data_IF_313713271888
#
_entry.id   IF_313713271888
#
_cell.length_a   1.000
_cell.length_b   1.000
_cell.length_c   1.000
_cell.angle_alpha   90.00
_cell.angle_beta   90.00
_cell.angle_gamma   90.00
#
_symmetry.space_group_name_H-M   'P 1'
#
loop_
_entity.id
_entity.type
_entity.pdbx_description
1 polymer ?
#
# COMPACT_ATOMS: atom_id res chain seq x y z
N UNK A 1 7.90 0.90 3.15
CA UNK A 1 8.47 2.27 2.85
C UNK A 1 9.94 2.50 3.64
N UNK A 2 10.71 2.90 2.69
CA UNK A 2 12.28 3.24 3.92
C UNK A 2 11.84 4.65 4.69
N UNK A 3 12.04 4.71 6.00
CA UNK A 3 11.24 5.96 6.72
C UNK A 3 12.53 6.33 7.36
N UNK A 4 12.99 7.64 7.22
CA UNK A 4 14.04 8.22 8.16
C UNK A 4 13.74 8.40 8.71
N UNK A 5 14.74 8.79 10.38
CA UNK A 5 14.27 9.40 12.01
C UNK A 5 14.03 10.82 11.41
N UNK A 6 13.52 11.81 12.03
CA UNK A 6 13.17 13.17 12.01
C UNK A 6 14.55 13.69 12.25
N UNK A 7 14.76 14.69 11.10
CA UNK A 7 16.39 15.08 11.53
C UNK A 7 17.13 14.41 10.79
N UNK A 8 16.97 12.74 10.33
CA UNK A 8 18.07 12.33 9.27
C UNK A 8 17.59 12.38 8.35
N UNK A 9 19.26 12.25 7.56
CA UNK A 9 18.97 11.88 5.91
C UNK A 9 18.49 10.71 4.98
N UNK A 10 18.07 10.89 4.22
CA UNK A 10 17.83 9.98 2.91
C UNK A 10 18.70 8.70 2.87
N UNK A 11 20.04 9.56 3.16
CA UNK A 11 21.08 8.24 2.41
C UNK A 11 21.09 7.51 3.75
N UNK A 12 21.30 8.13 4.89
CA UNK A 12 21.88 7.15 6.10
C UNK A 12 20.44 6.10 6.37
N UNK A 13 19.29 6.30 5.36
CA UNK A 13 17.57 5.83 5.55
C UNK A 13 18.10 5.05 5.01
N UNK A 14 18.56 4.88 3.73
CA UNK A 14 18.77 3.99 3.06
C UNK A 14 19.62 2.90 3.20
N UNK A 15 21.28 3.14 3.78
CA UNK A 15 21.83 2.45 4.13
C UNK A 15 21.30 1.24 5.43
N UNK A 16 20.61 1.86 6.16
CA UNK A 16 20.05 1.35 7.53
C UNK A 16 19.33 0.63 7.07
N UNK A 17 18.17 0.88 5.76
CA UNK A 17 17.10 -0.33 4.85
C UNK A 17 18.00 -1.10 4.02
N UNK A 18 19.02 -1.41 3.48
CA UNK A 18 19.77 -2.27 2.85
C UNK A 18 20.35 -3.16 3.51
N UNK A 19 21.12 -2.60 5.15
CA UNK A 19 21.59 -4.18 5.67
C UNK A 19 20.43 -4.26 6.82
N UNK A 20 18.94 -4.30 6.48
CA UNK A 20 18.26 -4.68 7.23
C UNK A 20 17.45 -6.15 5.79
N UNK A 21 17.63 -5.40 4.49
CA UNK A 21 17.06 -6.52 3.30
C UNK A 21 18.47 -7.19 3.02
N UNK A 22 19.28 -6.68 2.59
CA UNK A 22 20.73 -7.25 2.35
C UNK A 22 20.81 -8.94 2.32
N UNK A 23 21.04 -10.17 2.13
CA UNK A 23 21.32 -10.89 2.14
C UNK A 23 20.60 -12.03 3.27
N UNK A 24 18.98 -11.17 3.45
CA UNK A 24 17.66 -11.50 4.24
C UNK A 24 16.41 -11.48 3.35
N UNK A 25 16.45 -10.64 2.48
CA UNK A 25 15.37 -10.82 1.71
C UNK A 25 15.29 -12.07 0.85
N UNK A 26 14.44 -12.92 1.01
CA UNK A 26 13.85 -13.87 -0.21
C UNK A 26 13.01 -13.98 -1.43
N UNK A 27 12.54 -12.42 -1.38
CA UNK A 27 12.27 -11.92 -3.03
C UNK A 27 13.08 -10.88 -3.26
N UNK A 28 13.14 -10.35 -4.79
CA UNK A 28 13.58 -9.14 -5.47
C UNK A 28 12.87 -7.76 -4.61
N UNK A 29 13.96 -6.96 -4.35
CA UNK A 29 13.52 -5.86 -3.13
C UNK A 29 13.53 -4.32 -3.86
N UNK A 30 13.23 -3.46 -3.96
CA UNK A 30 13.12 -1.73 -3.95
C UNK A 30 12.58 -1.08 -2.52
N UNK A 31 12.83 0.45 -2.72
CA UNK A 31 11.97 1.01 -1.71
C UNK A 31 11.09 2.33 -2.37
N UNK A 32 10.06 2.35 -1.56
CA UNK A 32 9.93 3.87 -2.17
C UNK A 32 10.43 4.52 -0.66
N UNK A 33 11.12 5.69 -0.86
CA UNK A 33 11.85 6.65 0.19
C UNK A 33 11.02 7.48 0.27
N UNK A 34 10.59 7.59 2.23
CA UNK A 34 9.68 8.42 2.96
C UNK A 34 10.04 9.53 2.96
N UNK A 35 9.72 10.92 2.78
CA UNK A 35 10.36 12.24 3.52
C UNK A 35 8.74 12.57 4.42
N UNK A 36 9.63 12.62 5.31
CA UNK A 36 8.71 13.26 6.88
C UNK A 36 8.90 14.34 6.96
N UNK A 37 10.07 15.39 6.57
CA UNK A 37 10.34 16.77 7.13
C UNK A 37 10.22 17.29 5.38
N UNK A 38 10.35 18.83 5.11
CA UNK A 38 10.73 18.96 4.09
C UNK A 38 12.46 20.05 4.34
N UNK A 39 13.67 19.74 4.20
CA UNK A 39 14.77 20.68 4.44
C UNK A 39 15.19 21.18 2.85
N UNK A 40 15.93 22.16 2.56
CA UNK A 40 17.07 22.38 1.36
C UNK A 40 17.14 21.99 0.87
N UNK A 41 18.39 20.62 2.02
CA UNK A 41 19.14 19.43 1.99
C UNK A 41 18.68 18.52 1.00
N UNK A 42 17.33 18.20 1.21
CA UNK A 42 16.05 17.17 0.67
C UNK A 42 16.22 17.16 -0.51
N UNK A 43 16.31 17.99 -1.40
CA UNK A 43 16.67 17.80 -2.39
C UNK A 43 17.55 17.63 -2.96
N UNK A 44 19.14 17.99 -2.78
CA UNK A 44 20.00 17.14 -3.09
C UNK A 44 19.87 15.98 -2.64
N UNK A 45 19.59 15.41 -1.84
CA UNK A 45 19.36 13.98 -1.78
C UNK A 45 18.24 13.12 -2.31
N UNK A 46 17.49 13.85 -2.98
CA UNK A 46 16.22 13.52 -3.98
C UNK A 46 17.33 12.63 -5.31
N UNK A 47 18.11 13.93 -5.38
CA UNK A 47 18.89 13.00 -6.63
C UNK A 47 19.90 12.05 -6.02
N UNK A 48 20.64 11.69 -5.31
CA UNK A 48 21.58 10.76 -4.50
C UNK A 48 20.41 9.70 -4.82
N UNK A 49 19.07 9.67 -3.90
CA UNK A 49 18.58 8.67 -4.31
C UNK A 49 18.07 7.90 -5.93
N UNK A 50 17.82 9.11 -6.32
CA UNK A 50 17.63 8.35 -7.71
C UNK A 50 18.90 7.79 -8.43
N UNK A 51 20.13 8.39 -8.46
CA UNK A 51 21.64 7.96 -8.37
C UNK A 51 21.58 6.27 -7.93
N UNK A 52 21.22 6.29 -6.65
CA UNK A 52 21.24 5.09 -6.21
C UNK A 52 19.69 4.18 -6.58
N UNK A 53 18.94 4.16 -7.41
CA UNK A 53 18.14 3.35 -8.24
C UNK A 53 16.97 3.67 -7.01
N UNK A 54 16.62 4.59 -6.30
CA UNK A 54 15.11 4.85 -5.52
C UNK A 54 14.34 5.92 -6.65
N UNK A 55 13.60 5.38 -7.21
CA UNK A 55 12.49 6.62 -8.21
C UNK A 55 11.51 7.26 -7.38
N UNK A 56 11.07 6.23 -6.10
CA UNK A 56 9.68 6.86 -6.01
C UNK A 56 9.91 6.81 -4.46
N UNK A 57 8.92 8.29 -3.83
CA UNK A 57 9.33 9.00 -2.67
C UNK A 57 7.56 8.53 -1.64
N UNK A 58 7.32 9.38 -0.70
CA UNK A 58 6.30 8.72 -0.02
C UNK A 58 6.81 9.88 0.83
N UNK A 59 5.19 10.67 0.78
CA UNK A 59 4.86 11.84 1.74
C UNK A 59 3.39 11.72 2.78
N UNK A 60 3.03 12.56 3.32
CA UNK A 60 1.96 12.13 4.74
C UNK A 60 1.16 13.28 4.48
N UNK A 61 0.17 12.95 4.43
CA UNK A 61 -0.90 14.46 5.17
C UNK A 61 -1.71 14.42 6.23
N UNK A 62 -1.43 13.36 6.89
CA UNK A 62 -1.88 12.95 8.54
C UNK A 62 -0.58 12.54 9.52
N UNK A 63 -1.05 11.95 10.58
CA UNK A 63 -0.10 11.94 11.76
C UNK A 63 0.72 13.11 11.57
N UNK A 64 0.65 13.29 13.15
CA UNK A 64 1.75 14.54 13.88
C UNK A 64 2.82 14.18 13.34
N UNK A 65 3.82 12.71 13.53
CA UNK A 65 4.84 12.32 13.44
C UNK A 65 5.11 12.22 11.84
N UNK A 66 4.52 12.52 10.85
CA UNK A 66 5.01 12.10 9.53
C UNK A 66 4.68 13.64 8.89
N UNK A 67 3.16 13.70 8.70
CA UNK A 67 2.51 14.86 8.06
C UNK A 67 3.39 16.27 7.50
N UNK A 68 3.29 16.68 6.07
CA UNK A 68 3.87 17.41 5.69
C UNK A 68 3.20 18.21 5.44
N UNK A 69 3.40 19.79 4.96
CA UNK A 69 2.17 20.66 4.85
C UNK A 69 2.47 21.08 3.19
N UNK A 70 1.17 21.48 2.78
CA UNK A 70 1.34 21.50 1.36
C UNK A 70 1.96 22.40 0.66
N UNK A 71 2.76 23.13 1.38
CA UNK A 71 3.74 23.85 0.68
C UNK A 71 5.06 22.70 0.83
N UNK A 72 5.41 22.59 1.37
CA UNK A 72 6.62 21.36 1.58
C UNK A 72 6.22 20.15 0.65
N UNK A 73 4.97 19.72 0.39
CA UNK A 73 4.66 18.69 -1.00
C UNK A 73 4.99 19.66 -1.50
N UNK A 74 4.05 20.67 -2.56
CA UNK A 74 4.39 21.34 -3.97
C UNK A 74 5.97 21.30 -3.72
N UNK A 75 6.74 21.91 -3.15
CA UNK A 75 8.37 22.14 -3.25
C UNK A 75 9.24 20.34 -3.33
N UNK A 76 8.65 19.77 -2.85
CA UNK A 76 9.35 18.04 -3.17
C UNK A 76 8.90 17.86 -4.37
N UNK A 77 7.68 18.31 -4.49
CA UNK A 77 7.05 17.68 -6.30
C UNK A 77 7.75 18.57 -7.45
N UNK A 78 8.44 19.87 -7.23
CA UNK A 78 9.30 20.25 -8.15
C UNK A 78 10.52 19.57 -8.49
N UNK A 79 11.12 18.91 -7.28
CA UNK A 79 12.34 18.29 -7.33
C UNK A 79 12.31 17.08 -7.75
N UNK A 80 11.20 16.28 -7.17
CA UNK A 80 10.78 15.71 -7.82
C UNK A 80 10.96 15.40 -9.34
N UNK A 81 10.08 16.34 -10.08
CA UNK A 81 9.83 16.23 -11.40
C UNK A 81 11.06 16.62 -12.22
N UNK A 82 11.93 17.46 -11.46
CA UNK A 82 13.56 17.52 -12.45
C UNK A 82 14.11 16.22 -12.24
N UNK A 83 14.19 15.54 -11.60
CA UNK A 83 14.67 13.52 -11.54
C UNK A 83 13.80 12.72 -12.04
N UNK A 84 12.63 12.94 -13.06
CA UNK A 84 11.54 12.01 -13.29
C UNK A 84 11.00 10.98 -12.26
N UNK A 85 10.78 11.47 -11.11
CA UNK A 85 10.62 10.51 -9.81
C UNK A 85 9.05 10.37 -9.60
N UNK A 86 8.52 9.85 -8.50
CA UNK A 86 7.36 9.14 -8.49
C UNK A 86 7.05 9.99 -6.91
N UNK A 87 6.00 10.29 -7.01
CA UNK A 87 5.53 10.99 -5.79
C UNK A 87 4.54 10.21 -5.06
N UNK A 88 4.27 9.40 -4.05
CA UNK A 88 3.01 8.81 -3.43
C UNK A 88 2.40 9.43 -1.95
N UNK A 89 1.21 10.16 -1.65
CA UNK A 89 0.96 10.36 -0.56
C UNK A 89 -0.17 9.80 0.26
N UNK A 90 0.54 9.47 1.25
CA UNK A 90 -1.11 9.17 2.09
C UNK A 90 -1.82 10.44 2.17
N UNK A 91 -3.33 10.21 2.13
CA UNK A 91 -4.32 11.38 1.53
C UNK A 91 -4.83 11.36 2.63
N UNK A 92 -5.46 11.89 4.01
CA UNK A 92 -6.39 12.00 4.80
C UNK A 92 -6.26 13.13 5.57
N UNK A 93 -6.83 14.20 5.61
CA UNK A 93 -6.96 15.02 6.29
C UNK A 93 -6.56 15.00 7.63
N UNK A 94 -5.44 15.24 8.11
CA UNK A 94 -4.64 15.04 9.05
C UNK A 94 -5.72 15.95 10.65
N UNK A 95 -5.81 17.13 9.81
CA UNK A 95 -6.31 17.95 10.74
C UNK A 95 -7.70 18.26 11.63
N UNK A 96 -8.28 17.75 10.56
CA UNK A 96 -10.41 17.02 10.67
C UNK A 96 -9.98 15.16 11.19
N UNK A 97 -8.94 14.58 11.14
CA UNK A 97 -8.88 13.38 11.84
C UNK A 97 -8.39 13.52 13.00
N UNK A 98 -7.51 14.25 13.43
CA UNK A 98 -7.15 14.64 14.87
C UNK A 98 -8.49 15.54 15.86
N UNK A 99 -8.88 16.38 15.32
CA UNK A 99 -10.39 16.72 15.96
C UNK A 99 -11.15 16.01 15.77
N UNK A 100 -11.47 15.14 15.15
CA UNK A 100 -13.10 13.84 15.43
C UNK A 100 -12.25 13.09 16.57
N UNK A 101 -11.20 12.61 15.85
CA UNK A 101 -10.37 11.99 17.46
C UNK A 101 -10.79 12.53 18.60
N UNK A 102 -10.05 13.45 18.71
CA UNK A 102 -10.64 14.31 20.78
C UNK A 102 -11.83 14.09 20.50
N UNK A 103 -12.96 14.98 19.90
CA UNK A 103 -13.83 14.64 19.96
C UNK A 103 -14.60 13.59 20.60
N UNK A 104 -14.45 13.05 19.85
CA UNK A 104 -14.84 11.45 19.96
C UNK A 104 -14.03 10.86 21.46
N UNK A 105 -12.85 11.07 22.04
CA UNK A 105 -12.29 10.62 23.22
C UNK A 105 -13.11 11.63 23.86
N UNK A 106 -13.03 13.07 24.15
CA UNK A 106 -13.71 13.30 25.48
C UNK A 106 -15.02 13.15 25.81
N UNK A 107 -15.58 12.57 24.87
CA UNK A 107 -17.29 12.00 24.90
C UNK A 107 -17.07 10.94 25.96
N UNK A 108 -15.92 10.36 26.26
CA UNK A 108 -15.64 9.04 26.73
C UNK A 108 -16.21 7.94 25.48
N UNK A 109 -16.04 8.01 24.22
CA UNK A 109 -16.11 7.22 23.07
C UNK A 109 -14.69 6.58 22.43
N UNK A 110 -14.61 5.29 23.55
CA UNK A 110 -13.63 4.75 23.32
C UNK A 110 -12.84 3.71 22.98
N UNK A 111 -13.90 2.86 21.72
CA UNK A 111 -14.12 1.38 21.29
C UNK A 111 -13.19 1.95 20.29
N UNK A 112 -13.10 1.07 19.10
CA UNK A 112 -12.43 0.42 17.65
C UNK A 112 -14.06 0.96 16.65
N UNK A 113 -15.01 0.99 17.36
CA UNK A 113 -16.20 2.00 16.33
C UNK A 113 -15.83 3.24 16.13
N UNK A 114 -15.38 3.56 17.06
CA UNK A 114 -15.26 5.60 16.47
C UNK A 114 -14.19 5.39 15.85
N UNK A 115 -13.27 4.48 15.23
CA UNK A 115 -12.38 4.35 14.11
C UNK A 115 -12.49 5.02 12.79
N UNK A 116 -13.46 4.52 12.34
CA UNK A 116 -13.83 4.94 10.65
C UNK A 116 -14.99 5.93 10.88
N UNK A 117 -15.56 6.23 12.09
CA UNK A 117 -16.17 7.55 12.26
C UNK A 117 -15.34 8.99 12.68
N UNK A 118 -14.10 8.68 13.28
CA UNK A 118 -12.84 10.18 12.81
C UNK A 118 -11.99 9.94 11.54
N UNK A 119 -12.76 8.92 10.98
CA UNK A 119 -11.45 9.25 9.74
C UNK A 119 -12.59 9.17 8.25
N UNK A 120 -14.02 9.72 8.63
CA UNK A 120 -15.14 9.37 7.35
C UNK A 120 -14.79 9.39 6.00
N UNK A 121 -14.85 9.07 4.84
CA UNK A 121 -14.69 9.26 3.55
C UNK A 121 -14.31 10.63 2.86
N UNK A 122 -14.68 11.34 3.68
CA UNK A 122 -15.00 13.01 3.06
C UNK A 122 -13.17 13.31 3.53
N UNK A 123 -12.28 13.06 4.68
CA UNK A 123 -11.32 13.59 4.72
C UNK A 123 -10.45 13.14 3.60
N UNK A 124 -10.20 11.89 3.61
CA UNK A 124 -9.63 11.24 1.93
C UNK A 124 -10.18 12.03 1.13
N UNK A 125 -11.20 11.80 0.69
CA UNK A 125 -11.75 12.72 -0.85
C UNK A 125 -11.15 13.75 -0.74
N UNK A 126 -11.06 15.45 0.54
CA UNK A 126 -10.91 15.96 0.49
C UNK A 126 -9.27 16.33 0.01
N UNK A 127 -8.06 15.42 0.98
CA UNK A 127 -7.06 15.91 0.73
C UNK A 127 -6.87 14.93 -0.72
N UNK A 128 -7.16 13.52 -0.97
CA UNK A 128 -7.24 13.40 -2.79
C UNK A 128 -7.02 14.35 -3.62
N UNK A 129 -8.39 15.35 -3.59
CA UNK A 129 -8.74 16.25 -4.17
C UNK A 129 -7.48 17.32 -4.19
N UNK A 130 -7.15 17.59 -3.01
CA UNK A 130 -5.77 18.86 -3.10
C UNK A 130 -4.99 18.64 -3.20
N UNK A 131 -4.50 17.05 -2.79
CA UNK A 131 -3.48 16.82 -3.61
C UNK A 131 -3.74 16.96 -5.14
N UNK A 132 -4.40 16.26 -5.70
CA UNK A 132 -4.40 15.95 -6.93
C UNK A 132 -4.08 17.57 -8.09
N UNK A 133 -4.62 19.12 -6.77
CA UNK A 133 -4.70 20.22 -7.54
C UNK A 133 -2.78 20.49 -7.19
N UNK A 134 -2.00 20.55 -5.94
CA UNK A 134 -0.91 20.68 -6.00
C UNK A 134 -0.08 19.91 -7.23
N UNK A 135 -0.35 18.89 -7.20
CA UNK A 135 0.06 18.24 -8.40
C UNK A 135 0.15 18.59 -9.73
N UNK A 136 -1.21 19.32 -10.08
CA UNK A 136 -1.47 19.85 -11.36
C UNK A 136 -0.55 21.23 -11.54
N UNK A 137 -0.64 22.04 -10.51
CA UNK A 137 -0.05 22.98 -9.95
C UNK A 137 1.24 22.56 -10.25
N UNK A 138 2.17 21.70 -10.02
CA UNK A 138 3.75 21.03 -9.96
C UNK A 138 3.90 20.48 -11.93
N UNK A 139 2.91 20.26 -12.02
CA UNK A 139 2.92 19.37 -13.50
C UNK A 139 3.91 18.28 -13.58
N UNK A 140 3.52 17.40 -11.98
CA UNK A 140 3.86 16.16 -11.34
C UNK A 140 2.81 14.57 -12.15
N UNK A 141 3.22 13.91 -12.36
CA UNK A 141 2.31 12.77 -12.42
C UNK A 141 2.48 11.55 -11.04
N UNK A 142 1.34 11.50 -10.50
CA UNK A 142 1.40 11.04 -8.70
C UNK A 142 1.16 9.65 -8.94
N UNK A 143 1.31 9.05 -7.67
CA UNK A 143 -0.09 8.02 -7.22
C UNK A 143 -0.40 7.91 -5.82
N UNK A 144 -1.76 8.22 -5.85
CA UNK A 144 -2.73 7.80 -5.01
C UNK A 144 -2.47 6.22 -4.09
N UNK A 145 -1.51 6.41 -2.94
CA UNK A 145 -1.95 4.86 -2.65
C UNK A 145 -2.98 4.77 -1.42
N UNK A 146 -3.28 3.57 -1.15
CA UNK A 146 -4.06 2.60 -0.80
C UNK A 146 -5.34 3.35 -0.86
N UNK A 147 -6.15 4.31 -2.06
CA UNK A 147 -7.59 4.59 -2.37
C UNK A 147 -8.00 3.54 -1.55
N UNK A 148 -9.19 4.18 -0.72
CA UNK A 148 -10.34 2.96 -0.47
C UNK A 148 -11.85 3.76 -0.10
N UNK A 149 -12.08 4.98 -1.04
CA UNK A 149 -13.59 5.39 -1.25
C UNK A 149 -13.84 5.92 -2.51
N UNK A 150 -15.10 5.58 -2.86
CA UNK A 150 -15.68 6.11 -4.12
C UNK A 150 -15.47 7.67 -4.70
N UNK A 151 -15.76 8.72 -3.32
CA UNK A 151 -15.92 9.94 -3.49
C UNK A 151 -14.19 10.34 -4.25
N UNK A 152 -13.14 9.45 -3.15
CA UNK A 152 -11.73 9.69 -4.21
C UNK A 152 -10.94 9.55 -5.27
N UNK A 153 -12.15 8.00 -5.91
CA UNK A 153 -11.94 8.25 -7.15
C UNK A 153 -12.58 8.53 -7.87
N UNK A 154 -13.61 9.04 -7.61
CA UNK A 154 -14.33 10.22 -8.70
C UNK A 154 -13.42 11.59 -8.35
N UNK A 155 -12.65 12.30 -7.45
CA UNK A 155 -11.82 13.13 -7.86
C UNK A 155 -10.60 12.79 -8.80
N UNK A 156 -9.96 11.61 -8.64
CA UNK A 156 -9.11 10.89 -9.56
C UNK A 156 -9.77 11.07 -11.08
N UNK A 157 -10.77 10.71 -11.15
CA UNK A 157 -11.74 10.63 -12.58
C UNK A 157 -11.67 11.62 -13.60
N UNK A 158 -12.06 13.18 -12.36
CA UNK A 158 -12.19 14.33 -12.72
C UNK A 158 -10.70 15.08 -12.61
N UNK A 159 -9.88 14.71 -12.01
CA UNK A 159 -8.32 15.16 -12.87
C UNK A 159 -7.91 14.58 -14.16
N UNK A 160 -8.02 13.39 -13.70
CA UNK A 160 -7.69 12.96 -15.31
C UNK A 160 -8.44 13.16 -16.35
N UNK A 161 -9.85 13.61 -16.44
CA UNK A 161 -10.07 14.30 -17.01
C UNK A 161 -9.86 15.90 -17.45
N UNK A 162 -9.06 16.07 -16.79
CA UNK A 162 -8.49 17.50 -17.24
C UNK A 162 -7.01 17.39 -17.84
N UNK A 163 -6.55 15.96 -18.19
CA UNK A 163 -5.37 15.57 -18.84
C UNK A 163 -4.27 15.26 -17.56
N UNK A 164 -4.40 15.09 -16.46
CA UNK A 164 -3.57 14.93 -15.53
C UNK A 164 -3.52 13.64 -15.42
N UNK A 165 -1.77 13.41 -14.80
CA UNK A 165 -1.81 11.69 -15.41
C UNK A 165 -1.56 11.40 -13.36
N UNK A 166 -2.21 10.36 -13.24
CA UNK A 166 -2.47 9.91 -12.24
C UNK A 166 -2.56 8.52 -12.11
N UNK A 167 -1.89 8.17 -11.48
CA UNK A 167 -1.68 6.71 -10.83
C UNK A 167 -2.59 5.97 -9.41
N UNK A 168 -3.33 5.32 -9.56
CA UNK A 168 -3.88 4.51 -8.47
C UNK A 168 -3.92 3.38 -8.00
N UNK A 169 -3.32 3.12 -6.99
CA UNK A 169 -3.30 2.05 -5.93
C UNK A 169 -4.55 1.81 -4.95
N UNK A 170 -5.17 0.41 -4.65
CA UNK A 170 -5.97 0.16 -3.59
C UNK A 170 -5.53 -1.11 -2.86
N UNK A 171 -6.23 -1.92 -1.96
CA UNK A 171 -5.57 -3.12 -1.20
C UNK A 171 -6.55 -3.60 -1.12
N UNK A 172 -6.57 -5.16 -0.86
CA UNK A 172 -7.45 -6.13 -0.61
C UNK A 172 -8.44 -5.61 0.35
N UNK A 173 -8.05 -5.30 1.46
CA UNK A 173 -9.03 -4.39 2.90
C UNK A 173 -10.34 -3.72 2.24
N UNK A 174 -9.90 -2.83 1.22
CA UNK A 174 -10.78 -2.00 0.94
C UNK A 174 -12.05 -2.72 -0.40
N UNK A 175 -11.44 -4.03 -0.66
CA UNK A 175 -12.17 -4.42 -1.64
C UNK A 175 -12.96 -5.80 -1.05
N UNK A 176 -12.66 -6.04 -0.32
CA UNK A 176 -13.21 -7.60 0.58
C UNK A 176 -13.72 -7.18 1.89
N UNK A 177 -13.22 -6.30 3.20
CA UNK A 177 -13.70 -5.75 3.96
C UNK A 177 -14.42 -4.74 4.00
N UNK A 178 -15.05 -4.64 5.45
CA UNK A 178 -16.10 -3.45 5.53
C UNK A 178 -16.40 -3.21 6.99
N UNK A 179 -16.94 -1.66 7.39
CA UNK A 179 -16.83 -1.09 8.16
C UNK A 179 -17.87 -1.91 9.10
N UNK A 180 -18.47 -2.91 8.95
CA UNK A 180 -19.27 -3.59 10.17
C UNK A 180 -18.13 -4.35 11.06
N UNK A 181 -17.42 -4.32 10.68
CA UNK A 181 -15.96 -5.44 11.36
C UNK A 181 -15.18 -4.59 12.63
N UNK A 182 -15.74 -3.31 12.43
CA UNK A 182 -15.18 -2.27 13.65
C UNK A 182 -16.59 -2.42 14.99
N UNK A 183 -17.68 -2.85 14.55
CA UNK A 183 -18.51 -3.30 15.41
C UNK A 183 -18.07 -5.02 16.45
N UNK A 184 -17.33 -6.03 15.75
CA UNK A 184 -16.90 -7.15 16.57
C UNK A 184 -17.04 -6.79 18.28
N UNK A 185 -17.26 -8.02 18.55
CA UNK A 185 -17.57 -8.05 20.54
C UNK A 185 -15.71 -8.07 20.43
N UNK A 186 -15.88 -8.11 22.11
CA UNK A 186 -14.52 -8.46 22.63
C UNK A 186 -13.04 -7.93 21.99
N UNK A 187 -12.99 -6.66 21.64
CA UNK A 187 -12.17 -6.11 21.11
C UNK A 187 -11.48 -6.63 20.18
N UNK A 188 -11.84 -7.69 19.33
CA UNK A 188 -12.08 -8.75 17.71
C UNK A 188 -11.51 -6.75 16.81
N UNK A 189 -12.22 -6.20 16.90
CA UNK A 189 -13.11 -5.06 16.42
C UNK A 189 -11.30 -4.11 15.80
N UNK A 190 -10.40 -4.30 16.62
CA UNK A 190 -9.01 -3.93 16.98
C UNK A 190 -7.94 -4.81 15.82
N UNK A 191 -8.37 -5.68 15.20
CA UNK A 191 -7.91 -6.32 14.07
C UNK A 191 -7.59 -5.54 12.90
N UNK A 192 -8.85 -5.22 12.72
CA UNK A 192 -9.90 -4.14 11.46
C UNK A 192 -9.00 -2.90 11.46
N UNK A 193 -8.19 -2.36 12.22
CA UNK A 193 -8.20 -0.56 12.69
C UNK A 193 -6.98 -0.42 11.78
N UNK A 194 -6.85 0.07 10.79
CA UNK A 194 -6.18 0.68 9.55
C UNK A 194 -6.18 2.13 9.08
N UNK A 195 -5.53 2.66 8.42
CA UNK A 195 -5.55 4.06 7.59
C UNK A 195 -5.01 4.21 6.59
N UNK A 196 -6.19 4.50 5.57
CA UNK A 196 -7.35 4.75 5.83
C UNK A 196 -8.32 3.46 6.38
N UNK A 197 -9.31 3.91 6.87
CA UNK A 197 -10.10 2.59 7.61
C UNK A 197 -11.08 1.87 6.77
N UNK A 198 -11.47 0.52 7.00
CA UNK A 198 -12.26 -0.34 6.38
C UNK A 198 -13.53 1.21 6.17
N UNK A 199 -14.27 0.51 4.62
CA UNK A 199 -15.28 1.33 4.35
C UNK A 199 -16.86 0.63 3.94
N UNK A 200 -17.30 1.46 3.44
CA UNK A 200 -19.06 0.79 3.31
C UNK A 200 -18.54 0.28 1.96
N UNK A 201 -19.64 -1.37 1.56
CA UNK A 201 -19.90 -1.69 0.49
C UNK A 201 -20.05 -1.20 -0.69
N UNK A 202 -20.65 0.03 -0.82
CA UNK A 202 -21.08 1.21 -1.65
C UNK A 202 -19.65 1.26 -2.36
N UNK A 203 -18.59 1.51 -1.34
CA UNK A 203 -16.76 1.65 -1.75
C UNK A 203 -16.48 0.39 -1.99
N UNK A 204 -16.57 -0.74 -1.71
CA UNK A 204 -16.14 -2.23 -2.50
C UNK A 204 -16.79 -1.77 -3.62
N UNK A 205 -17.67 -2.07 -3.85
CA UNK A 205 -18.66 -1.79 -5.18
C UNK A 205 -17.81 -0.79 -6.35
N UNK A 206 -17.30 0.17 -6.28
CA UNK A 206 -17.24 1.50 -7.16
C UNK A 206 -15.83 0.94 -6.95
N UNK A 207 -15.07 0.61 -5.74
CA UNK A 207 -13.07 0.23 -6.69
C UNK A 207 -13.37 -0.81 -7.70
N UNK A 208 -14.21 -1.89 -7.13
CA UNK A 208 -14.20 -3.13 -8.03
C UNK A 208 -14.46 -2.52 -9.44
N UNK A 209 -15.66 -1.62 -9.46
CA UNK A 209 -15.86 -1.04 -10.86
C UNK A 209 -14.79 -0.54 -11.87
N UNK A 210 -13.99 -0.03 -10.18
CA UNK A 210 -12.52 1.18 -11.01
C UNK A 210 -11.41 0.28 -11.62
N UNK A 211 -11.40 -1.22 -10.86
CA UNK A 211 -10.50 -2.04 -11.64
C UNK A 211 -10.84 -2.53 -12.68
N UNK A 212 -12.43 -2.67 -13.05
CA UNK A 212 -12.67 -3.32 -14.48
C UNK A 212 -12.28 -2.42 -15.39
N UNK A 213 -12.73 -1.06 -15.28
CA UNK A 213 -12.69 0.02 -16.34
C UNK A 213 -11.25 0.44 -16.42
N UNK A 214 -10.34 0.03 -15.54
CA UNK A 214 -8.83 0.32 -15.21
C UNK A 214 -8.66 2.32 -14.78
N UNK A 215 -9.40 2.31 -14.08
CA UNK A 215 -9.33 3.57 -12.99
C UNK A 215 -8.34 3.31 -11.77
N UNK A 216 -8.22 2.20 -11.79
CA UNK A 216 -7.34 1.94 -10.29
C UNK A 216 -6.31 0.82 -11.24
N UNK A 217 -5.14 1.28 -11.01
CA UNK A 217 -3.83 0.58 -11.76
C UNK A 217 -3.22 -0.43 -11.25
N UNK A 218 -2.99 -0.61 -9.65
CA UNK A 218 -2.47 -1.79 -8.96
C UNK A 218 -3.17 -2.50 -7.57
N UNK A 219 -2.57 -3.41 -7.44
CA UNK A 219 -3.42 -3.48 -6.04
C UNK A 219 -1.74 -3.93 -4.74
N UNK A 220 -1.88 -3.02 -4.36
CA UNK A 220 -0.80 -3.43 -3.12
C UNK A 220 -1.39 -4.16 -2.00
N UNK A 221 -0.70 -4.27 -0.33
CA UNK A 221 -0.93 -4.74 0.90
C UNK A 221 -1.20 -3.46 1.85
N UNK A 222 -0.45 -2.61 1.63
CA UNK A 222 -0.29 -1.24 2.74
C UNK A 222 0.05 -2.56 3.93
N UNK A 223 1.04 -3.57 3.94
CA UNK A 223 1.05 -4.47 4.64
C UNK A 223 1.83 -3.77 5.68
N UNK A 224 1.22 -4.21 7.38
CA UNK A 224 1.95 -3.73 8.53
C UNK A 224 1.97 -5.01 9.35
N UNK A 225 2.88 -5.10 9.87
CA UNK A 225 3.22 -6.25 10.54
C UNK A 225 2.81 -5.95 11.93
N UNK A 226 1.87 -5.57 12.51
CA UNK A 226 1.52 -5.63 13.84
C UNK A 226 0.48 -7.29 14.74
N UNK A 227 1.28 -7.09 15.74
CA UNK A 227 0.69 -8.44 16.64
C UNK A 227 -0.43 -7.70 17.19
N UNK A 228 -1.77 -8.49 17.21
CA UNK A 228 -2.95 -8.26 18.15
C UNK A 228 -2.31 -8.24 19.65
N UNK A 229 -2.03 -9.37 20.08
CA UNK A 229 -1.25 -9.51 21.34
C UNK A 229 -0.10 -8.62 21.86
N UNK A 230 0.01 -7.59 22.61
CA UNK A 230 0.41 -6.59 22.95
C UNK A 230 0.99 -5.84 21.85
N UNK A 231 0.41 -5.30 21.23
CA UNK A 231 0.43 -4.37 20.07
C UNK A 231 -0.78 -3.66 19.74
N UNK A 232 -2.23 -4.38 18.74
CA UNK A 232 -3.23 -4.10 19.00
C UNK A 232 -3.44 -3.36 20.23
N UNK A 233 -3.52 -4.34 21.51
CA UNK A 233 -4.08 -4.32 22.42
C UNK A 233 -3.78 -2.95 23.20
N UNK A 234 -2.48 -2.65 23.26
CA UNK A 234 -2.20 -1.04 23.69
C UNK A 234 -3.43 -0.11 23.80
N UNK A 235 -4.36 -0.28 22.60
CA UNK A 235 -5.52 0.57 22.35
C UNK A 235 -6.38 0.21 23.42
N UNK A 236 -6.57 -0.64 24.26
CA UNK A 236 -7.69 -1.69 24.76
C UNK A 236 -8.77 -0.34 25.39
N UNK A 237 -8.30 -0.02 25.79
CA UNK A 237 -9.09 1.56 26.45
C UNK A 237 -9.51 3.02 26.04
N UNK A 238 -8.57 2.89 24.60
CA UNK A 238 -8.89 4.42 23.77
C UNK A 238 -8.08 3.99 21.99
N UNK A 239 -9.20 4.07 21.40
CA UNK A 239 -9.30 3.40 20.29
C UNK A 239 -8.29 4.16 19.43
N UNK A 240 -7.70 5.98 19.34
CA UNK A 240 -6.71 5.83 19.18
C UNK A 240 -5.38 5.35 19.59
N UNK A 241 -5.00 4.74 20.40
CA UNK A 241 -3.72 4.10 20.43
C UNK A 241 -3.44 3.03 19.96
N UNK A 242 -4.72 2.71 19.21
CA UNK A 242 -4.33 1.63 18.36
C UNK A 242 -3.60 1.41 17.27
N UNK A 243 -2.35 0.89 16.89
CA UNK A 243 -1.65 0.80 15.87
C UNK A 243 -2.20 0.72 14.58
N UNK A 244 -2.29 1.75 13.47
CA UNK A 244 -2.85 1.83 12.15
C UNK A 244 -2.12 0.73 11.45
N UNK A 245 -2.90 -0.06 11.01
CA UNK A 245 -2.20 -0.94 9.88
C UNK A 245 -2.35 -2.62 10.36
N UNK A 246 -2.96 -3.57 9.17
CA UNK A 246 -3.45 -4.75 9.05
C UNK A 246 -1.84 -5.48 8.37
N UNK A 247 -1.94 -6.94 8.70
CA UNK A 247 -1.49 -7.98 7.05
C UNK A 247 -1.95 -8.27 6.76
N UNK A 248 -0.74 -8.77 5.88
CA UNK A 248 -1.64 -8.91 4.13
C UNK A 248 -1.04 -9.62 3.30
N UNK A 249 0.53 -9.22 3.65
CA UNK A 249 1.44 -9.74 1.96
C UNK A 249 1.04 -10.69 1.49
N UNK A 250 1.05 -12.23 2.58
CA UNK A 250 0.93 -13.33 1.79
C UNK A 250 -0.13 -13.90 1.10
N UNK A 251 -1.42 -13.49 1.39
CA UNK A 251 -2.93 -14.05 1.21
C UNK A 251 -3.28 -12.68 -0.38
N UNK A 252 -2.21 -11.67 -0.63
CA UNK A 252 -3.00 -11.04 -1.56
C UNK A 252 -3.16 -11.19 -3.07
N UNK A 253 -2.47 -12.76 -3.50
CA UNK A 253 -2.79 -13.06 -5.12
C UNK A 253 -3.82 -14.30 -4.83
N UNK A 254 -3.91 -14.98 -3.47
CA UNK A 254 -5.35 -16.06 -3.86
C UNK A 254 -6.46 -15.23 -3.43
N UNK A 255 -6.63 -13.71 -2.16
CA UNK A 255 -7.51 -13.14 -2.24
C UNK A 255 -8.22 -12.65 -3.63
N UNK A 256 -7.39 -11.65 -4.16
CA UNK A 256 -7.46 -11.73 -5.58
C UNK A 256 -7.72 -12.35 -6.68
N UNK A 257 -7.17 -13.48 -6.64
CA UNK A 257 -7.81 -14.42 -7.74
C UNK A 257 -9.26 -14.87 -7.29
N UNK A 258 -9.28 -15.38 -6.25
CA UNK A 258 -10.90 -15.73 -5.35
C UNK A 258 -11.48 -14.94 -5.50
N UNK A 259 -11.82 -13.54 -5.27
CA UNK A 259 -12.76 -12.66 -5.41
C UNK A 259 -12.96 -12.00 -6.41
N UNK A 260 -11.82 -11.74 -7.02
CA UNK A 260 -11.70 -11.33 -8.71
C UNK A 260 -12.01 -11.79 -9.77
N UNK A 261 -10.89 -12.83 -9.95
CA UNK A 261 -10.85 -14.12 -11.05
C UNK A 261 -12.20 -15.46 -10.80
N UNK A 262 -12.14 -16.08 -10.32
CA UNK A 262 -12.84 -17.22 -9.91
C UNK A 262 -14.15 -16.67 -9.69
N UNK A 263 -14.71 -15.92 -9.29
CA UNK A 263 -16.10 -14.76 -9.21
C UNK A 263 -16.39 -14.09 -10.49
N UNK A 264 -15.12 -14.25 -11.50
CA UNK A 264 -15.93 -13.26 -12.76
C UNK A 264 -15.98 -12.04 -12.89
N UNK A 265 -15.28 -11.32 -11.85
CA UNK A 265 -15.16 -9.85 -11.89
C UNK A 265 -14.49 -9.01 -12.65
N UNK A 266 -13.27 -9.62 -12.45
CA UNK A 266 -11.95 -9.59 -13.96
C UNK A 266 -11.46 -10.56 -14.59
N UNK A 267 -10.30 -10.53 -15.55
CA UNK A 267 -9.94 -11.76 -16.07
C UNK A 267 -8.78 -11.90 -15.58
N UNK A 268 -7.99 -13.07 -15.47
CA UNK A 268 -6.85 -13.53 -15.49
C UNK A 268 -5.38 -12.59 -15.75
N UNK A 269 -5.92 -11.88 -16.95
CA UNK A 269 -4.83 -11.22 -17.40
C UNK A 269 -5.31 -9.62 -16.58
N UNK A 270 -5.95 -9.13 -16.58
CA UNK A 270 -6.30 -7.85 -15.75
C UNK A 270 -5.67 -8.57 -13.90
N UNK A 271 -5.83 -9.56 -13.54
CA UNK A 271 -4.81 -9.72 -12.36
C UNK A 271 -3.49 -9.43 -12.06
N UNK A 272 -3.07 -10.26 -13.40
CA UNK A 272 -1.71 -10.31 -13.30
C UNK A 272 -1.13 -8.71 -14.16
N UNK A 273 -1.94 -7.85 -14.64
CA UNK A 273 -1.65 -6.52 -14.64
C UNK A 273 -1.70 -5.57 -13.40
N UNK A 274 -2.92 -6.16 -12.89
CA UNK A 274 -2.86 -5.37 -11.62
C UNK A 274 -1.59 -5.74 -10.44
N UNK A 275 -1.31 -6.88 -10.33
CA UNK A 275 -0.19 -7.19 -9.24
C UNK A 275 1.11 -7.66 -9.73
N UNK A 276 1.31 -7.10 -11.04
CA UNK A 276 2.62 -7.46 -11.55
C UNK A 276 3.30 -6.08 -13.01
N UNK A 277 2.60 -6.47 -14.21
CA UNK A 277 3.07 -5.24 -14.94
C UNK A 277 2.87 -3.60 -14.43
N UNK A 278 1.87 -3.33 -14.31
CA UNK A 278 1.40 -2.05 -14.41
C UNK A 278 2.46 -1.88 -13.40
N UNK A 279 2.73 -2.57 -11.84
CA UNK A 279 3.69 -2.36 -11.11
C UNK A 279 4.81 -1.64 -11.74
N UNK A 280 5.20 -2.75 -12.35
CA UNK A 280 6.68 -3.01 -13.07
C UNK A 280 6.64 -1.89 -14.17
N UNK A 281 5.52 -1.42 -14.79
CA UNK A 281 5.85 -0.36 -15.37
C UNK A 281 5.89 0.89 -14.51
N UNK A 282 5.21 1.34 -13.91
CA UNK A 282 4.81 2.60 -12.90
C UNK A 282 5.89 2.91 -12.28
N UNK A 283 6.84 1.89 -11.52
CA UNK A 283 8.31 2.07 -10.86
C UNK A 283 9.29 1.61 -11.60
N UNK A 284 9.45 2.14 -13.07
CA UNK A 284 10.62 1.88 -13.80
C UNK A 284 10.94 0.58 -13.79
N UNK A 285 10.66 -0.41 -13.75
CA UNK A 285 11.01 -1.94 -13.99
C UNK A 285 10.96 -2.70 -15.33
N UNK A 286 10.08 -2.46 -15.90
CA UNK A 286 9.81 -3.10 -16.97
C UNK A 286 10.87 -2.54 -17.99
N UNK A 287 11.37 -3.40 -18.89
CA UNK A 287 10.67 -5.07 -19.32
C UNK A 287 11.66 -5.94 -18.11
N UNK A 288 12.15 -5.40 -17.09
CA UNK A 288 13.26 -6.41 -16.65
C UNK A 288 11.84 -7.32 -15.81
N UNK A 289 11.37 -6.98 -14.79
CA UNK A 289 10.28 -7.37 -14.54
C UNK A 289 8.77 -7.23 -14.80
N UNK A 290 7.56 -7.89 -14.74
CA UNK A 290 6.44 -7.75 -15.27
C UNK A 290 6.16 -7.86 -16.48
N UNK A 291 6.85 -9.12 -16.98
CA UNK A 291 6.50 -9.87 -18.18
C UNK A 291 7.33 -10.93 -18.15
N UNK A 292 6.87 -11.85 -19.40
CA UNK A 292 7.40 -13.28 -20.11
C UNK A 292 7.58 -12.99 -21.31
N UNK A 293 9.08 -12.79 -21.04
CA UNK A 293 9.87 -12.55 -22.59
C UNK A 293 11.35 -12.73 -22.55
N UNK A 294 12.33 -12.78 -23.89
CA UNK A 294 13.32 -13.16 -24.14
C UNK A 294 14.19 -11.67 -23.05
N UNK A 295 15.09 -11.68 -22.22
CA UNK A 295 15.99 -11.03 -21.62
C UNK A 295 15.19 -10.03 -20.22
N UNK A 296 13.81 -10.62 -19.96
CA UNK A 296 13.76 -10.45 -18.93
C UNK A 296 13.91 -11.25 -17.40
N UNK A 297 14.02 -10.79 -16.24
CA UNK A 297 13.90 -11.91 -15.07
C UNK A 297 13.21 -13.21 -15.48
N UNK A 298 13.36 -14.16 -15.31
CA UNK A 298 13.05 -15.21 -14.93
C UNK A 298 12.13 -15.61 -13.65
N UNK A 299 11.13 -14.65 -13.52
CA UNK A 299 10.13 -14.19 -12.37
C UNK A 299 8.98 -14.86 -12.25
N UNK A 300 8.87 -16.19 -12.04
CA UNK A 300 7.87 -16.94 -12.93
C UNK A 300 6.94 -17.80 -11.28
N UNK A 301 5.44 -17.27 -11.29
CA UNK A 301 4.84 -18.37 -10.85
C UNK A 301 3.95 -19.00 -11.69
N UNK A 302 4.07 -20.58 -11.26
CA UNK A 302 2.67 -21.52 -12.09
C UNK A 302 1.42 -21.24 -10.96
N UNK A 303 0.71 -21.04 -11.07
CA UNK A 303 -0.39 -21.39 -10.52
C UNK A 303 -1.76 -21.98 -10.91
N UNK A 304 -2.14 -22.94 -9.66
CA UNK A 304 -3.26 -24.09 -10.13
C UNK A 304 -4.24 -23.16 -9.29
N UNK A 305 -5.50 -23.20 -10.15
CA UNK A 305 -6.70 -22.59 -10.19
C UNK A 305 -7.40 -23.24 -9.88
N UNK A 306 -7.25 -24.65 -9.29
CA UNK A 306 -8.12 -25.91 -8.43
C UNK A 306 -7.97 -25.72 -7.14
N UNK A 307 -6.79 -25.55 -6.68
CA UNK A 307 -6.30 -25.67 -5.15
C UNK A 307 -7.52 -24.70 -4.47
N UNK A 308 -8.02 -25.13 -3.29
CA UNK A 308 -9.02 -24.89 -2.57
C UNK A 308 -7.90 -24.46 -1.13
N UNK A 309 -8.38 -23.79 -0.18
CA UNK A 309 -7.84 -23.27 1.33
C UNK A 309 -8.75 -22.54 1.56
N UNK A 310 -8.18 -22.80 3.02
CA UNK A 310 -8.68 -22.05 4.18
C UNK A 310 -7.56 -20.92 4.67
N UNK A 311 -8.08 -19.51 4.76
CA UNK A 311 -7.23 -18.97 5.35
C UNK A 311 -6.63 -18.22 6.82
N UNK A 312 -6.02 -18.93 7.65
CA UNK A 312 -5.77 -18.90 9.06
C UNK A 312 -4.63 -18.26 9.44
N UNK A 313 -4.23 -17.70 10.28
CA UNK A 313 -3.13 -17.13 10.96
C UNK A 313 -2.18 -18.23 11.58
N UNK A 314 -2.64 -19.14 12.21
CA UNK A 314 -1.64 -20.49 12.36
C UNK A 314 -0.87 -21.22 11.14
N UNK A 315 -1.40 -21.10 10.12
CA UNK A 315 -0.49 -21.68 8.54
C UNK A 315 0.26 -20.54 7.95
N UNK A 316 -0.04 -19.52 8.25
CA UNK A 316 0.74 -18.48 7.35
C UNK A 316 2.13 -18.21 7.78
N UNK A 317 3.05 -17.63 6.79
CA UNK A 317 4.73 -17.26 7.06
C UNK A 317 4.60 -15.99 7.82
N UNK A 318 3.72 -15.25 7.14
CA UNK A 318 3.95 -13.89 8.26
C UNK A 318 4.31 -13.78 9.54
N UNK A 319 5.06 -13.38 10.15
CA UNK A 319 5.75 -13.29 11.60
C UNK A 319 4.43 -12.27 12.44
N UNK A 320 3.10 -12.50 12.71
CA UNK A 320 2.12 -12.00 13.09
C UNK A 320 1.22 -13.22 13.96
N UNK A 321 0.39 -12.59 14.82
CA UNK A 321 -0.28 -13.59 15.21
C UNK A 321 -1.81 -13.54 15.75
N UNK A 322 -2.22 -12.91 14.18
CA UNK A 322 -3.36 -13.06 13.49
C UNK A 322 -3.74 -12.59 12.02
N UNK A 323 -4.74 -12.67 11.45
CA UNK A 323 -4.82 -12.10 9.96
C UNK A 323 -5.95 -11.45 10.02
N UNK A 324 -6.34 -10.49 9.21
CA UNK A 324 -7.97 -9.40 8.99
C UNK A 324 -8.81 -10.75 8.15
N UNK A 325 -8.02 -11.72 7.81
CA UNK A 325 -8.84 -12.76 6.83
C UNK A 325 -9.05 -14.10 7.10
N UNK A 326 -8.66 -14.66 8.43
CA UNK A 326 -9.06 -15.55 9.31
C UNK A 326 -10.64 -16.07 8.56
N UNK A 327 -10.61 -17.60 8.31
CA UNK A 327 -11.85 -18.11 7.60
C UNK A 327 -12.46 -17.59 6.40
N UNK A 328 -12.06 -16.64 5.52
CA UNK A 328 -12.01 -16.68 4.36
C UNK A 328 -11.72 -18.01 3.21
N UNK A 329 -12.21 -18.20 3.06
CA UNK A 329 -12.01 -19.66 1.37
C UNK A 329 -11.63 -19.34 0.26
N UNK A 330 -10.27 -19.92 0.04
CA UNK A 330 -10.11 -19.21 -0.78
C UNK A 330 -9.69 -20.52 -2.03
N UNK A 331 -9.55 -20.18 -3.61
CA UNK A 331 -9.40 -20.94 -4.58
C UNK A 331 -8.24 -20.33 -5.59
N UNK A 332 -7.80 -21.18 -6.06
CA UNK A 332 -5.89 -20.92 -6.45
C UNK A 332 -4.83 -20.83 -6.29
N UNK A 333 -3.94 -21.10 -6.52
CA UNK A 333 -2.63 -20.96 -4.97
C UNK A 333 -1.28 -21.14 -5.96
N UNK A 334 -0.33 -20.56 -5.65
CA UNK A 334 1.10 -20.78 -6.39
C UNK A 334 2.07 -22.07 -5.85
N UNK A 335 1.23 -22.76 -7.02
CA UNK A 335 1.99 -24.15 -6.90
C UNK A 335 3.46 -24.51 -7.02
N UNK A 336 4.52 -23.53 -7.99
CA UNK A 336 5.81 -23.11 -7.75
C UNK A 336 5.68 -21.83 -7.92
N UNK A 337 7.21 -21.50 -7.45
CA UNK A 337 7.73 -19.90 -7.57
C UNK A 337 9.06 -19.68 -7.63
N UNK A 338 9.22 -19.18 -9.18
CA UNK A 338 10.83 -18.70 -10.07
C UNK A 338 11.23 -17.63 -9.44
N UNK A 339 12.66 -17.27 -8.79
CA UNK A 339 13.12 -16.25 -8.82
C UNK A 339 14.57 -16.19 -9.39
N UNK A 340 14.28 -15.30 -10.86
CA UNK A 340 15.74 -15.44 -11.87
C UNK A 340 16.11 -16.83 -12.48
N UNK A 341 15.22 -17.56 -12.75
CA UNK A 341 14.67 -18.78 -13.05
C UNK A 341 15.02 -20.36 -11.72
N UNK A 342 15.22 -19.80 -10.79
CA UNK A 342 15.64 -20.51 -9.54
C UNK A 342 14.58 -21.11 -8.63
N UNK A 343 13.63 -22.54 -8.77
CA UNK A 343 12.84 -22.71 -8.25
C UNK A 343 12.96 -22.24 -6.23
N UNK A 344 12.46 -21.25 -6.35
CA UNK A 344 12.55 -20.38 -4.58
C UNK A 344 11.15 -21.07 -3.24
N UNK A 345 10.24 -21.87 -4.30
CA UNK A 345 9.60 -22.22 -3.43
C UNK A 345 8.15 -22.97 -4.03
N UNK A 346 7.64 -24.09 -2.98
CA UNK A 346 6.70 -25.15 -4.27
C UNK A 346 5.76 -25.61 -3.07
N UNK A 347 4.39 -26.00 -3.19
CA UNK A 347 3.16 -25.93 -2.47
C UNK A 347 3.23 -25.52 -1.10
N UNK A 348 3.24 -23.89 -1.38
CA UNK A 348 3.73 -23.45 -0.02
C UNK A 348 4.76 -23.45 1.00
N UNK A 349 5.76 -24.24 0.55
CA UNK A 349 6.91 -24.45 1.37
C UNK A 349 8.36 -23.91 0.50
N UNK A 350 8.95 -22.81 1.33
CA UNK A 350 10.38 -22.58 1.34
C UNK A 350 11.43 -23.26 0.66
N UNK A 351 11.26 -23.38 -0.38
CA UNK A 351 12.65 -23.95 -0.88
C UNK A 351 14.26 -23.57 -0.94
N UNK A 352 14.53 -22.07 -1.07
CA UNK A 352 15.39 -21.25 -1.08
C UNK A 352 14.91 -19.95 -0.52
N UNK A 353 15.55 -19.55 0.92
CA UNK A 353 15.30 -18.53 1.15
C UNK A 353 16.60 -17.67 0.86
N UNK A 354 16.40 -16.04 1.10
CA UNK A 354 17.49 -15.36 0.82
C UNK A 354 17.89 -14.80 0.24
N UNK A 355 17.46 -15.79 -1.36
CA UNK A 355 17.68 -15.09 -2.50
C UNK A 355 17.44 -13.86 -3.61
N UNK A 356 16.52 -12.71 -2.69
CA UNK A 356 16.12 -11.74 -2.83
C UNK A 356 17.61 -10.87 -3.53
N UNK A 357 17.48 -10.03 -4.45
CA UNK A 357 19.02 -8.46 -4.81
C UNK A 357 17.95 -7.72 -4.79
N UNK A 358 18.59 -6.07 -4.32
CA UNK A 358 18.15 -5.12 -4.79
C UNK A 358 17.89 -4.65 -6.52
N UNK A 359 16.58 -4.61 -6.69
CA UNK A 359 16.07 -3.89 -7.98
C UNK A 359 16.64 -2.64 -7.77
N UNK A 360 17.75 -2.48 -8.94
CA UNK A 360 18.00 -0.57 -9.09
C UNK A 360 16.40 -0.24 -10.40
N UNK A 361 15.92 0.44 -9.95
CA UNK A 361 15.42 1.20 -10.83
C UNK A 361 16.68 2.68 -12.09
N UNK A 362 15.66 3.00 -12.86
CA UNK A 362 16.14 3.78 -13.38
C UNK A 362 15.03 5.51 -13.51
N UNK A 363 14.91 6.37 -12.79
CA UNK A 363 14.12 7.28 -13.41
C UNK A 363 13.84 7.60 -15.40
N UNK A 364 13.07 7.37 -15.81
CA UNK A 364 12.19 7.28 -16.99
C UNK A 364 11.55 8.25 -17.67
#
# INVERSE_FOLDING_TARGET
MATPNKGGSLKDCLATWNQLAEGKSSCDYTYHMSMIEWKPTIAAEIQEMIAAGITSFKMYMAYDNLRTTDAEIFEAMKEIKKVNGMLGVHCENGDLVDELIQSYVSQGKLTPHYHPLSRPAAVEAEAVARYLMIAEMADLSVNIVHLSTKRSLEAVERARQRGQSVYVETCPQYLLLDDHLYDAPNFEAAKYVCSPPLRKREDQQALWQGIKEGAINTISTDHCSFNFHGQKTVGKDDFSKIPNGMPGVETRPELIYTEGVAKGRITLEKMVALLSENIAKQFSMYPQKGVVQEGSDADLVVWDPRTTGVIAARTQLQNVDYTPYEGFETQGQARMVYLRGQKVAEAGQVILANQGKFVFRKAT
#
